data_IF_046772952658
#
_entry.id   IF_046772952658
#
_cell.length_a   1.000
_cell.length_b   1.000
_cell.length_c   1.000
_cell.angle_alpha   90.00
_cell.angle_beta   90.00
_cell.angle_gamma   90.00
#
_symmetry.space_group_name_H-M   'P 1'
#
loop_
_entity.id
_entity.type
_entity.pdbx_description
1 polymer ?
#
# COMPACT_ATOMS: atom_id res chain seq x y z
N UNK A 1 10.90 -22.34 -12.13
CA UNK A 1 11.68 -22.78 -10.93
C UNK A 1 10.92 -22.20 -10.00
N UNK A 2 10.32 -22.81 -9.08
CA UNK A 2 9.47 -22.19 -8.04
C UNK A 2 10.98 -21.82 -6.88
N UNK A 3 11.14 -20.96 -6.34
CA UNK A 3 11.87 -20.85 -5.33
C UNK A 3 11.48 -20.87 -3.61
N UNK A 4 11.51 -21.85 -3.21
CA UNK A 4 10.98 -21.88 -2.41
C UNK A 4 11.88 -21.24 -0.71
N UNK A 5 11.38 -20.14 -0.05
CA UNK A 5 12.59 -19.71 0.53
C UNK A 5 11.69 -19.35 2.05
N UNK A 6 12.60 -20.07 3.44
CA UNK A 6 12.07 -20.03 4.69
C UNK A 6 12.26 -19.00 5.15
N UNK A 7 11.24 -18.33 5.99
CA UNK A 7 11.39 -16.85 6.53
C UNK A 7 11.52 -17.34 7.97
N UNK A 8 12.97 -16.84 8.28
CA UNK A 8 13.09 -17.00 9.96
C UNK A 8 12.60 -15.92 10.71
N UNK A 9 11.90 -14.51 10.16
CA UNK A 9 11.52 -13.47 10.57
C UNK A 9 10.42 -12.88 9.91
N UNK A 10 9.57 -12.12 10.19
CA UNK A 10 8.63 -11.44 9.52
C UNK A 10 9.36 -9.77 8.90
N UNK A 11 10.49 -9.78 9.99
CA UNK A 11 11.57 -8.51 9.67
C UNK A 11 12.50 -8.84 8.73
N UNK A 12 13.13 -9.80 7.83
CA UNK A 12 13.42 -9.81 6.83
C UNK A 12 12.60 -9.50 5.79
N UNK A 13 11.24 -10.14 5.83
CA UNK A 13 10.58 -10.31 4.64
C UNK A 13 10.56 -8.49 4.66
N UNK A 14 9.90 -7.81 5.62
CA UNK A 14 9.63 -6.52 5.57
C UNK A 14 11.25 -5.52 5.08
N UNK A 15 11.74 -5.62 5.56
CA UNK A 15 13.41 -5.60 4.75
C UNK A 15 13.71 -5.66 3.62
N UNK A 16 13.52 -6.57 3.37
CA UNK A 16 13.62 -7.26 1.83
C UNK A 16 12.85 -6.55 0.63
N UNK A 17 11.48 -6.36 1.09
CA UNK A 17 10.42 -5.58 0.13
C UNK A 17 10.75 -4.24 -0.01
N UNK A 18 11.14 -3.86 1.20
CA UNK A 18 10.97 -2.15 1.40
C UNK A 18 12.80 -1.84 0.55
N UNK A 19 13.49 -2.26 0.39
CA UNK A 19 14.56 -2.09 -0.65
C UNK A 19 14.13 -1.97 -1.91
N UNK A 20 12.85 -1.81 -2.19
CA UNK A 20 12.61 -1.60 -3.47
C UNK A 20 11.10 -1.03 -3.89
N UNK A 21 10.33 -1.06 -2.94
CA UNK A 21 9.02 -0.65 -2.81
C UNK A 21 8.66 0.06 -1.65
N UNK A 22 7.52 1.27 -1.32
CA UNK A 22 7.01 1.71 -0.49
C UNK A 22 6.57 0.76 0.71
N UNK A 23 6.87 1.25 1.80
CA UNK A 23 5.84 -0.14 2.81
C UNK A 23 5.05 0.59 3.80
N UNK A 24 3.79 -0.15 3.60
CA UNK A 24 3.04 0.57 4.21
C UNK A 24 1.92 -0.69 5.31
N UNK A 25 2.04 -0.17 6.65
CA UNK A 25 1.54 -1.11 7.79
C UNK A 25 0.35 -0.31 8.48
N UNK A 26 -0.46 -1.17 9.02
CA UNK A 26 -1.36 -0.11 10.11
C UNK A 26 -0.35 -0.40 11.26
N UNK A 27 -0.50 1.35 12.01
CA UNK A 27 -0.14 1.80 13.02
C UNK A 27 -1.11 2.46 14.18
N UNK A 28 -1.15 2.23 15.33
CA UNK A 28 -1.79 2.54 16.57
C UNK A 28 -0.97 3.45 16.66
N UNK A 29 -1.66 5.37 17.29
CA UNK A 29 -0.54 6.32 17.48
C UNK A 29 -0.88 6.16 19.29
N UNK A 30 -2.10 5.45 19.90
CA UNK A 30 -2.07 5.57 21.41
C UNK A 30 -2.09 3.83 21.95
N UNK A 31 -2.04 3.49 22.98
CA UNK A 31 -2.16 2.33 23.84
C UNK A 31 -3.33 1.49 23.86
N UNK A 32 -4.47 2.40 23.71
CA UNK A 32 -6.28 2.07 24.15
C UNK A 32 -6.52 1.36 22.78
N UNK A 33 -5.38 1.39 21.56
CA UNK A 33 -5.53 0.58 20.42
C UNK A 33 -6.13 0.46 19.34
N UNK A 34 -7.49 1.61 19.34
CA UNK A 34 -8.78 1.01 18.65
C UNK A 34 -9.01 2.31 18.07
N UNK A 35 -9.15 3.33 18.21
CA UNK A 35 -9.57 4.76 17.60
C UNK A 35 -8.55 5.27 16.67
N UNK A 36 -7.29 5.65 16.97
CA UNK A 36 -5.91 6.28 16.13
C UNK A 36 -5.14 5.03 15.07
N UNK A 37 -5.85 4.08 15.11
CA UNK A 37 -4.71 3.14 14.10
C UNK A 37 -5.06 3.67 12.28
N UNK A 38 -3.85 4.07 12.10
CA UNK A 38 -4.01 4.27 10.19
C UNK A 38 -2.93 3.54 9.55
N UNK A 39 -2.79 3.57 8.03
CA UNK A 39 -1.81 2.99 7.36
C UNK A 39 -0.82 4.27 7.38
N UNK A 40 0.68 3.90 7.36
CA UNK A 40 1.83 4.84 7.75
C UNK A 40 2.91 4.14 6.90
N UNK A 41 3.50 4.80 6.03
CA UNK A 41 4.69 4.18 5.57
C UNK A 41 5.85 3.74 6.99
N UNK A 42 6.22 2.46 6.76
CA UNK A 42 7.44 1.89 7.65
C UNK A 42 8.48 2.01 6.99
N UNK A 43 9.70 2.58 7.66
CA UNK A 43 10.93 2.12 6.93
C UNK A 43 12.00 1.05 8.56
N UNK A 44 12.89 1.02 7.91
CA UNK A 44 14.05 0.41 9.05
C UNK A 44 14.65 1.75 9.63
N UNK A 45 15.16 1.26 11.12
CA UNK A 45 15.68 0.21 11.41
C UNK A 45 14.15 -0.03 12.79
N UNK A 46 13.30 0.34 12.73
CA UNK A 46 12.05 0.11 13.75
C UNK A 46 10.93 0.05 13.20
N UNK A 47 10.95 -1.14 13.28
CA UNK A 47 9.57 -2.08 12.50
C UNK A 47 8.33 -2.19 13.55
N UNK A 48 7.37 -1.70 13.47
CA UNK A 48 6.35 -1.61 14.70
C UNK A 48 5.62 -3.06 14.60
N UNK A 49 4.68 -3.37 15.37
CA UNK A 49 4.06 -4.56 15.85
C UNK A 49 2.77 -4.85 14.74
N UNK A 50 2.48 -6.36 14.15
CA UNK A 50 1.43 -6.06 13.44
C UNK A 50 0.27 -5.39 14.26
N UNK A 51 -0.67 -4.83 13.91
CA UNK A 51 -1.90 -4.22 14.65
C UNK A 51 -2.96 -5.32 13.52
N UNK A 52 -4.13 -6.15 14.43
CA UNK A 52 -4.91 -6.77 14.36
C UNK A 52 -5.90 -6.03 14.27
N UNK A 53 -6.28 -4.35 14.24
CA UNK A 53 -7.21 -3.12 14.76
C UNK A 53 -7.55 -2.85 13.36
N UNK A 54 -8.97 -2.69 12.81
CA UNK A 54 -8.96 -2.19 11.74
C UNK A 54 -8.84 -0.42 11.80
N UNK A 55 -8.02 -0.31 10.36
CA UNK A 55 -7.21 0.85 10.72
C UNK A 55 -8.66 2.53 10.18
N UNK A 56 -8.64 3.40 10.49
CA UNK A 56 -9.57 4.19 10.35
C UNK A 56 -9.97 4.25 8.87
N UNK A 57 -8.96 4.13 7.78
CA UNK A 57 -9.44 4.34 6.59
C UNK A 57 -8.80 2.94 6.06
N UNK A 58 -9.62 2.66 4.65
CA UNK A 58 -9.58 1.61 3.95
C UNK A 58 -8.34 1.64 3.24
N UNK A 59 -7.40 0.66 2.97
CA UNK A 59 -6.57 0.36 2.11
C UNK A 59 -6.97 1.12 0.50
N UNK A 60 -8.16 1.16 0.26
CA UNK A 60 -8.72 1.92 -0.74
C UNK A 60 -7.75 3.09 -1.52
N UNK A 61 -7.51 3.79 -0.26
CA UNK A 61 -6.54 4.94 -0.60
C UNK A 61 -5.40 5.06 -1.32
N UNK A 62 -4.90 3.93 -1.37
CA UNK A 62 -3.70 3.64 -2.45
C UNK A 62 -3.83 3.20 -3.36
N UNK A 63 -5.09 2.78 -3.90
CA UNK A 63 -5.33 2.65 -5.39
C UNK A 63 -6.13 3.47 -6.37
N UNK A 64 -6.50 4.29 -5.72
CA UNK A 64 -7.11 5.63 -6.16
C UNK A 64 -6.84 7.20 -5.51
N UNK A 65 -6.34 7.44 -6.33
CA UNK A 65 -4.84 9.13 -5.96
C UNK A 65 -6.95 9.95 -6.52
N UNK A 66 -6.98 10.79 -4.72
CA UNK A 66 -8.26 11.73 -4.75
C UNK A 66 -7.81 12.78 -6.26
N UNK A 67 -6.68 12.67 -6.67
CA UNK A 67 -6.77 14.00 -7.42
C UNK A 67 -6.08 12.94 -8.85
N UNK A 68 -6.80 12.73 -10.04
CA UNK A 68 -6.01 12.06 -11.27
C UNK A 68 -5.66 13.50 -12.05
N UNK A 69 -4.35 12.97 -12.48
CA UNK A 69 -3.46 14.09 -13.89
C UNK A 69 -4.14 13.43 -15.34
N UNK A 70 -4.96 14.42 -16.13
CA UNK A 70 -5.24 14.30 -17.05
C UNK A 70 -4.23 14.97 -18.20
N UNK A 71 -3.71 15.46 -17.79
CA UNK A 71 -3.17 17.24 -18.76
C UNK A 71 -1.56 17.50 -18.21
N UNK A 72 -0.82 16.84 -18.98
CA UNK A 72 0.47 17.61 -18.55
C UNK A 72 0.67 18.86 -19.30
N UNK A 73 1.43 19.67 -19.11
CA UNK A 73 2.15 20.90 -19.74
C UNK A 73 3.29 20.85 -20.01
N UNK A 74 4.22 20.70 -21.80
CA UNK A 74 5.47 20.27 -21.88
C UNK A 74 6.23 21.39 -21.58
N UNK A 75 5.16 22.80 -21.08
CA UNK A 75 5.99 24.08 -21.73
C UNK A 75 5.55 25.07 -22.98
N UNK A 76 5.60 24.19 -24.17
CA UNK A 76 4.57 24.43 -25.94
C UNK A 76 3.48 23.83 -25.48
N UNK A 77 2.25 23.09 -25.29
CA UNK A 77 1.15 21.98 -25.08
C UNK A 77 0.82 21.00 -24.01
N UNK A 78 -0.65 20.68 -23.81
CA UNK A 78 -1.18 20.10 -23.25
C UNK A 78 -0.44 18.63 -23.83
N UNK A 79 -0.53 17.72 -23.24
CA UNK A 79 -0.24 16.01 -22.95
C UNK A 79 -0.93 15.29 -22.61
N UNK A 80 -2.16 14.33 -22.50
CA UNK A 80 -2.32 13.26 -22.33
C UNK A 80 -1.61 12.49 -21.18
N UNK A 81 -1.62 12.17 -20.03
CA UNK A 81 -0.74 11.33 -18.76
C UNK A 81 -1.30 10.64 -18.25
N UNK A 82 -0.79 9.26 -17.86
CA UNK A 82 -1.18 8.39 -16.94
C UNK A 82 -0.69 8.70 -15.65
N UNK A 83 -1.21 8.25 -14.88
CA UNK A 83 -0.47 8.05 -13.17
C UNK A 83 0.61 7.29 -13.42
N UNK A 84 1.84 7.14 -12.88
CA UNK A 84 3.07 6.33 -12.93
C UNK A 84 3.14 6.13 -11.39
N UNK A 85 2.36 5.32 -10.61
CA UNK A 85 2.34 5.00 -9.03
C UNK A 85 3.58 4.42 -8.67
N UNK A 86 4.65 4.53 -7.31
CA UNK A 86 5.60 4.14 -7.28
C UNK A 86 4.86 3.14 -6.61
N UNK A 87 5.80 1.77 -6.79
CA UNK A 87 5.80 0.18 -6.27
C UNK A 87 5.88 0.65 -4.81
N UNK A 88 4.83 -0.46 -4.16
CA UNK A 88 4.27 -0.23 -2.67
C UNK A 88 3.84 -1.36 -2.51
N UNK A 89 3.83 -1.67 -1.27
CA UNK A 89 3.40 -3.08 -0.35
C UNK A 89 2.36 -2.62 0.65
N UNK A 90 1.15 -3.02 0.79
CA UNK A 90 0.60 -3.51 2.23
C UNK A 90 0.81 -4.59 2.84
N UNK A 91 1.25 -4.11 4.15
CA UNK A 91 1.85 -5.25 4.91
C UNK A 91 0.64 -5.34 6.35
N UNK A 92 0.69 -7.14 6.28
CA UNK A 92 -0.25 -7.44 7.43
C UNK A 92 -1.87 -6.99 7.17
N UNK A 93 -2.13 -6.97 5.81
CA UNK A 93 -3.46 -6.76 5.69
C UNK A 93 -4.62 -7.82 6.46
N UNK A 94 -5.53 -7.39 6.62
CA UNK A 94 -6.75 -8.25 7.50
C UNK A 94 -7.45 -9.32 6.09
N UNK A 95 -8.32 -10.53 6.27
CA UNK A 95 -7.98 -11.29 5.44
C UNK A 95 -9.67 -10.62 4.57
N UNK A 96 -10.52 -10.10 5.11
CA UNK A 96 -11.77 -9.36 4.67
C UNK A 96 -11.37 -7.93 3.89
N UNK A 97 -10.21 -7.50 4.17
CA UNK A 97 -9.79 -6.66 2.95
C UNK A 97 -9.18 -6.77 2.00
N UNK A 98 -8.45 -8.20 2.01
CA UNK A 98 -8.00 -8.59 0.92
C UNK A 98 -8.95 -8.98 -0.25
N UNK A 99 -10.13 -9.78 0.54
CA UNK A 99 -11.07 -10.00 -0.63
C UNK A 99 -11.80 -8.06 -1.11
N UNK A 100 -11.70 -6.96 -0.40
CA UNK A 100 -11.95 -6.13 -1.09
C UNK A 100 -11.55 -5.50 -2.27
N UNK A 101 -9.87 -6.05 -1.85
CA UNK A 101 -9.26 -5.19 -2.67
C UNK A 101 -9.04 -6.28 -4.10
N UNK A 102 -9.63 -7.79 -3.88
CA UNK A 102 -9.46 -8.46 -5.09
C UNK A 102 -10.50 -8.29 -5.96
N UNK A 103 -11.71 -7.77 -5.56
CA UNK A 103 -13.05 -7.11 -6.57
C UNK A 103 -12.54 -6.02 -7.03
N UNK A 104 -11.79 -5.19 -6.08
CA UNK A 104 -11.28 -3.79 -7.02
C UNK A 104 -10.57 -3.89 -7.72
N UNK A 105 -9.33 -5.23 -7.89
CA UNK A 105 -8.37 -5.33 -8.83
C UNK A 105 -9.10 -6.22 -9.91
N UNK A 106 -10.02 -6.95 -10.04
CA UNK A 106 -11.12 -7.75 -10.98
C UNK A 106 -12.07 -6.46 -11.19
N UNK A 107 -12.20 -5.56 -10.54
CA UNK A 107 -13.00 -4.43 -11.94
C UNK A 107 -12.43 -3.44 -12.11
N UNK A 108 -11.26 -3.29 -11.54
CA UNK A 108 -11.07 -1.81 -12.44
C UNK A 108 -9.42 -2.35 -13.59
N UNK A 109 -8.88 -3.49 -13.25
CA UNK A 109 -7.95 -4.43 -13.96
C UNK A 109 -7.51 -3.42 -15.66
N UNK A 110 -8.23 -2.77 -16.23
CA UNK A 110 -7.96 -2.58 -17.21
C UNK A 110 -8.48 -0.84 -17.64
N UNK A 111 -8.59 -0.20 -16.11
CA UNK A 111 -8.79 0.94 -16.09
C UNK A 111 -7.39 1.90 -16.04
N UNK A 112 -6.77 2.34 -17.05
CA UNK A 112 -5.25 3.04 -17.04
C UNK A 112 -5.11 4.18 -15.89
N UNK A 113 -6.18 4.14 -15.06
CA UNK A 113 -5.97 4.90 -13.65
C UNK A 113 -5.71 4.73 -12.85
N UNK A 114 -6.14 3.13 -12.52
CA UNK A 114 -6.03 2.34 -11.42
C UNK A 114 -4.67 1.63 -11.01
#
# INVERSE_FOLDING_TARGET
>A
MHNTYLLDSLDGLRAHLARSRALYQVVAQSADGQQDAHWQQVTEPAWPPLQHHKPLHSAKQFFFAEQEPLYVFDGQLFKETLPEPEPFVLFGVQSCDLMAIHYQDSFFEQDPYY
#
